data_IF_349798040647
#
_entry.id   IF_349798040647
#
_cell.length_a   1.000
_cell.length_b   1.000
_cell.length_c   1.000
_cell.angle_alpha   90.00
_cell.angle_beta   90.00
_cell.angle_gamma   90.00
#
_symmetry.space_group_name_H-M   'P 1'
#
loop_
_entity.id
_entity.type
_entity.pdbx_description
1 polymer ?
#
# COMPACT_ATOMS: atom_id res chain seq x y z
N UNK A 1 -6.22 3.07 -13.06
CA UNK A 1 -5.07 2.66 -12.33
C UNK A 1 -4.09 1.58 -13.54
N UNK A 2 -2.86 2.03 -13.61
CA UNK A 2 -2.11 1.14 -14.65
C UNK A 2 -0.97 0.25 -13.82
N UNK A 3 -1.87 -1.02 -13.51
CA UNK A 3 -0.98 -1.99 -12.79
C UNK A 3 0.27 -2.24 -13.21
N UNK A 4 0.22 -2.37 -14.47
CA UNK A 4 1.79 -2.94 -15.06
C UNK A 4 2.47 -1.82 -14.77
N UNK A 5 2.22 -0.58 -15.49
CA UNK A 5 3.41 0.66 -14.41
C UNK A 5 3.55 0.97 -13.76
N UNK A 6 2.78 0.60 -12.46
CA UNK A 6 3.07 0.89 -11.14
C UNK A 6 4.37 -0.31 -10.60
N UNK A 7 3.35 -1.77 -11.05
CA UNK A 7 4.01 -2.72 -10.98
C UNK A 7 6.00 -2.92 -11.51
N UNK A 8 6.26 -2.30 -12.75
CA UNK A 8 7.19 -1.66 -13.21
C UNK A 8 8.09 -1.23 -12.49
N UNK A 9 7.43 0.14 -12.09
CA UNK A 9 8.35 1.09 -11.01
C UNK A 9 9.08 0.44 -9.72
N UNK A 10 7.97 -0.20 -9.16
CA UNK A 10 8.58 -0.82 -7.76
C UNK A 10 9.60 -1.70 -8.09
N UNK A 11 9.40 -2.77 -9.40
CA UNK A 11 10.68 -3.69 -9.66
C UNK A 11 11.92 -2.93 -9.78
N UNK A 12 11.92 -1.93 -10.67
CA UNK A 12 12.89 -1.22 -10.78
C UNK A 12 13.77 -0.44 -9.32
N UNK A 13 12.95 0.11 -8.76
CA UNK A 13 13.11 0.62 -7.39
C UNK A 13 13.82 -0.97 -6.32
N UNK A 14 13.09 -1.82 -6.37
CA UNK A 14 13.34 -2.52 -5.25
C UNK A 14 14.91 -3.54 -6.15
N UNK A 15 15.01 -3.30 -7.23
CA UNK A 15 16.06 -3.72 -7.94
C UNK A 15 17.47 -3.29 -7.58
N UNK A 16 17.27 -2.02 -7.50
CA UNK A 16 18.24 -0.94 -7.61
C UNK A 16 18.73 -0.87 -6.54
N UNK A 17 18.23 -1.33 -5.43
CA UNK A 17 18.63 -1.38 -3.95
C UNK A 17 18.42 -2.65 -3.11
N UNK A 18 18.85 -3.87 -4.07
CA UNK A 18 18.94 -4.85 -3.84
C UNK A 18 18.42 -5.60 -2.65
N UNK A 19 17.07 -4.86 -2.59
CA UNK A 19 16.09 -5.32 -1.54
C UNK A 19 15.13 -6.43 -1.58
N UNK A 20 14.93 -7.07 -2.63
CA UNK A 20 14.69 -8.08 -3.16
C UNK A 20 14.62 -9.62 -2.12
N UNK A 21 15.95 -9.01 -1.52
CA UNK A 21 16.70 -10.69 -0.57
C UNK A 21 15.59 -10.76 0.32
N UNK A 22 15.31 -9.17 1.27
CA UNK A 22 14.99 -9.14 2.16
C UNK A 22 13.08 -8.80 2.42
N UNK A 23 12.42 -9.15 0.63
CA UNK A 23 11.14 -8.67 0.72
C UNK A 23 10.63 -10.20 1.11
N UNK A 24 10.13 -11.23 2.03
CA UNK A 24 9.67 -12.01 2.08
C UNK A 24 7.97 -11.34 2.43
N UNK A 25 7.06 -12.76 2.18
CA UNK A 25 5.89 -12.06 2.47
C UNK A 25 5.27 -11.92 3.87
N UNK A 26 5.88 -12.28 5.06
CA UNK A 26 6.17 -11.83 6.42
C UNK A 26 6.64 -10.56 6.82
N UNK A 27 7.96 -10.73 6.10
CA UNK A 27 8.44 -9.34 6.22
C UNK A 27 7.85 -8.49 5.58
N UNK A 28 7.00 -8.18 4.44
CA UNK A 28 6.15 -7.25 3.67
C UNK A 28 5.02 -7.15 4.19
N UNK A 29 4.46 -8.14 5.25
CA UNK A 29 3.09 -7.97 5.64
C UNK A 29 3.59 -7.31 6.98
N UNK A 30 4.27 -7.26 7.79
CA UNK A 30 5.24 -6.61 9.24
C UNK A 30 4.75 -4.64 8.57
N UNK A 31 5.39 -5.05 7.79
CA UNK A 31 5.89 -3.28 6.79
C UNK A 31 4.39 -2.57 6.56
N UNK A 32 3.52 -3.37 5.82
CA UNK A 32 2.27 -3.43 5.16
C UNK A 32 1.69 -2.96 6.74
N UNK A 33 1.80 -3.60 7.90
CA UNK A 33 0.85 -3.39 9.15
C UNK A 33 1.06 -2.00 10.07
N UNK A 34 2.61 -2.01 10.25
CA UNK A 34 3.37 -0.24 9.93
C UNK A 34 2.94 0.84 9.08
N UNK A 35 2.84 1.22 8.20
CA UNK A 35 2.16 2.21 6.87
C UNK A 35 0.73 1.98 7.40
N UNK A 36 -0.34 1.17 7.40
CA UNK A 36 -1.39 0.95 7.80
C UNK A 36 -1.72 1.79 9.41
N UNK A 37 -1.15 1.87 10.45
CA UNK A 37 -0.95 2.05 11.43
C UNK A 37 -0.63 3.64 11.38
N UNK A 38 0.22 3.85 10.53
CA UNK A 38 0.72 5.23 10.45
C UNK A 38 -0.60 6.15 9.52
N UNK A 39 -1.21 5.75 9.14
CA UNK A 39 -2.24 5.55 8.35
C UNK A 39 -3.40 6.18 9.25
N UNK A 40 -3.94 5.21 10.29
CA UNK A 40 -4.47 5.17 11.18
C UNK A 40 -4.61 6.57 12.25
N UNK A 41 -2.93 6.76 12.64
CA UNK A 41 -2.51 7.45 13.19
C UNK A 41 -2.86 9.26 13.07
N UNK A 42 -3.12 9.72 11.48
CA UNK A 42 -3.90 10.30 11.21
C UNK A 42 -4.91 11.27 11.35
N UNK A 43 -5.50 9.68 11.07
CA UNK A 43 -7.05 9.88 12.14
C UNK A 43 -7.53 9.94 13.30
N UNK A 44 -6.59 8.71 13.94
CA UNK A 44 -7.04 8.33 15.66
C UNK A 44 -8.12 8.83 16.22
N UNK A 45 -7.63 10.50 16.33
CA UNK A 45 -8.30 11.36 17.15
C UNK A 45 -9.04 12.49 17.18
N UNK A 46 -9.75 12.41 14.93
CA UNK A 46 -10.50 12.71 14.48
C UNK A 46 -11.87 12.35 14.98
N UNK A 47 -12.85 13.77 15.52
CA UNK A 47 -14.24 13.05 15.20
C UNK A 47 -14.41 13.47 13.56
N UNK A 48 -15.86 12.95 13.72
CA UNK A 48 -16.22 12.08 12.85
C UNK A 48 -16.19 13.12 11.61
N UNK A 49 -16.50 14.18 10.95
CA UNK A 49 -16.33 15.12 9.78
C UNK A 49 -15.13 15.78 9.49
N UNK A 50 -13.91 15.60 10.57
CA UNK A 50 -13.30 16.36 10.45
C UNK A 50 -12.07 16.26 9.59
N UNK A 51 -12.05 15.38 8.85
CA UNK A 51 -11.12 14.62 7.54
C UNK A 51 -11.85 15.51 6.34
N UNK A 52 -12.65 16.50 6.52
CA UNK A 52 -13.42 17.01 5.26
C UNK A 52 -12.76 18.28 5.07
N UNK A 53 -11.66 18.99 6.70
CA UNK A 53 -11.46 20.26 7.03
C UNK A 53 -9.43 19.99 7.18
N UNK A 54 -9.04 18.81 6.51
CA UNK A 54 -7.72 18.45 6.10
C UNK A 54 -6.52 19.21 5.59
N UNK A 55 -6.05 19.78 6.71
CA UNK A 55 -4.70 20.80 6.10
C UNK A 55 -3.88 20.28 4.58
N UNK A 56 -3.26 21.04 3.31
CA UNK A 56 -2.79 20.52 2.57
C UNK A 56 -1.67 19.65 3.53
N UNK A 57 -0.78 19.85 4.31
CA UNK A 57 0.03 18.71 5.13
C UNK A 57 0.06 17.79 5.35
N UNK A 58 -1.45 17.63 6.13
CA UNK A 58 -2.26 16.32 6.14
C UNK A 58 -2.92 15.52 5.09
N UNK A 59 -2.95 16.25 3.84
CA UNK A 59 -3.64 14.98 2.63
C UNK A 59 -2.68 14.66 2.15
N UNK A 60 -1.07 15.74 1.83
CA UNK A 60 0.46 14.90 1.57
C UNK A 60 0.59 13.99 2.42
N UNK A 61 0.81 13.48 3.76
CA UNK A 61 0.80 12.78 4.63
C UNK A 61 -0.29 11.30 4.37
N UNK A 62 -1.31 11.43 4.12
CA UNK A 62 -2.32 10.31 3.49
C UNK A 62 -1.90 9.97 2.07
N UNK A 63 -1.31 10.59 1.24
CA UNK A 63 -0.96 10.36 0.28
C UNK A 63 -0.21 9.56 -0.26
N UNK A 64 1.13 9.66 1.09
CA UNK A 64 2.24 9.12 0.86
C UNK A 64 2.00 7.43 1.65
N UNK A 65 0.87 7.66 2.45
CA UNK A 65 0.75 6.53 3.42
C UNK A 65 -0.08 5.31 2.54
N UNK A 66 -1.01 5.81 1.86
CA UNK A 66 -1.72 5.37 0.08
C UNK A 66 -0.48 4.68 -0.26
N UNK A 67 0.41 5.75 -0.65
CA UNK A 67 1.23 4.88 -2.00
C UNK A 67 1.96 3.71 -1.51
N UNK A 68 2.53 3.90 -0.09
CA UNK A 68 3.05 2.95 0.70
C UNK A 68 2.41 1.74 0.66
N UNK A 69 1.16 1.68 1.11
CA UNK A 69 0.36 0.79 1.42
C UNK A 69 0.14 -0.24 0.39
N UNK A 70 -0.25 0.83 -0.92
CA UNK A 70 -0.03 -0.17 -2.38
C UNK A 70 1.27 -1.18 -2.91
N UNK A 71 2.46 0.06 -2.58
CA UNK A 71 3.48 -0.50 -2.53
C UNK A 71 3.72 -1.98 -2.34
N UNK A 72 3.44 -1.80 -0.54
CA UNK A 72 3.68 -3.30 -0.17
C UNK A 72 2.71 -4.42 -0.34
N UNK A 73 1.39 -3.85 -0.88
CA UNK A 73 0.11 -5.07 -1.48
C UNK A 73 0.73 -5.42 -2.96
N UNK A 74 0.86 -4.62 -3.93
CA UNK A 74 1.72 -5.18 -5.07
C UNK A 74 3.20 -6.11 -5.01
N UNK A 75 4.04 -5.58 -3.95
CA UNK A 75 5.26 -6.57 -3.48
C UNK A 75 4.65 -8.32 -2.70
N UNK A 76 3.86 -8.19 -2.01
CA UNK A 76 3.33 -9.51 -1.68
C UNK A 76 2.34 -10.01 -2.75
N UNK A 77 2.09 -9.57 -3.78
CA UNK A 77 1.12 -9.95 -4.81
C UNK A 77 1.94 -10.48 -6.23
N UNK A 78 3.37 -9.58 -6.01
CA UNK A 78 3.80 -10.18 -7.18
C UNK A 78 5.47 -11.72 -6.55
N UNK A 79 5.42 -11.48 -5.39
CA UNK A 79 5.98 -12.64 -4.55
C UNK A 79 4.81 -13.93 -4.53
N UNK A 80 4.14 -13.41 -4.54
CA UNK A 80 2.97 -14.87 -4.44
C UNK A 80 2.54 -15.08 -5.65
N UNK A 81 2.86 -14.86 -6.80
CA UNK A 81 2.11 -15.03 -8.02
C UNK A 81 0.39 -14.75 -7.83
N UNK A 82 0.09 -13.41 -7.06
CA UNK A 82 -1.17 -13.16 -7.39
C UNK A 82 -1.98 -12.38 -8.08
N UNK A 83 -2.84 -12.33 -8.79
CA UNK A 83 -2.93 -11.34 -9.71
C UNK A 83 -4.23 -10.13 -9.14
N UNK A 84 -3.58 -9.23 -8.50
CA UNK A 84 -4.74 -8.48 -7.41
C UNK A 84 -6.02 -8.19 -8.05
N UNK A 85 -5.86 -7.38 -9.32
CA UNK A 85 -7.03 -7.62 -10.02
C UNK A 85 -8.37 -8.51 -9.87
N UNK A 86 -8.01 -9.43 -10.49
CA UNK A 86 -8.39 -10.68 -10.55
C UNK A 86 -9.18 -11.30 -8.64
N UNK A 87 -8.01 -10.80 -7.76
CA UNK A 87 -8.59 -11.12 -6.42
C UNK A 87 -9.45 -10.10 -6.11
N UNK A 88 -8.94 -8.57 -6.32
CA UNK A 88 -10.37 -7.85 -6.01
C UNK A 88 -11.77 -8.41 -6.46
N UNK A 89 -11.70 -8.62 -7.86
CA UNK A 89 -13.41 -8.95 -8.84
C UNK A 89 -14.01 -10.45 -8.30
N UNK A 90 -12.79 -11.21 -7.83
CA UNK A 90 -13.61 -12.23 -7.15
C UNK A 90 -14.01 -12.19 -5.92
N UNK A 91 -13.32 -11.49 -4.64
CA UNK A 91 -13.70 -11.41 -3.47
C UNK A 91 -14.87 -10.51 -3.60
N UNK A 92 -14.98 -9.20 -4.58
CA UNK A 92 -16.52 -8.47 -4.23
C UNK A 92 -17.36 -9.65 -4.83
N UNK A 93 -17.28 -10.26 -5.46
CA UNK A 93 -18.38 -11.13 -5.74
C UNK A 93 -18.86 -12.32 -4.54
N UNK A 94 -18.02 -12.61 -3.92
CA UNK A 94 -18.23 -13.07 -2.56
C UNK A 94 -18.79 -12.38 -1.63
N UNK A 95 -18.87 -10.71 -1.69
CA UNK A 95 -19.28 -10.09 -0.38
C UNK A 95 -20.61 -9.81 -0.84
#
# INVERSE_FOLDING_TARGET
MNYEKIKNEIKEFVEERDWEQFHTPKNLSMALSVEASELLEIFQWQKEEEYKNATEKEKEMIKDEIADILYYLVRISEKLNINIEEAFFNKMKKN
#
